data_IF_819960820543
#
_entry.id   IF_819960820543
#
_cell.length_a   1.000
_cell.length_b   1.000
_cell.length_c   1.000
_cell.angle_alpha   90.00
_cell.angle_beta   90.00
_cell.angle_gamma   90.00
#
_symmetry.space_group_name_H-M   'P 1'
#
loop_
_entity.id
_entity.type
_entity.pdbx_description
1 polymer ?
#
# COMPACT_ATOMS: atom_id res chain seq x y z
N UNK A 1 7.08 -11.26 9.08
CA UNK A 1 8.24 -11.77 9.67
C UNK A 1 8.10 -13.38 9.15
N UNK A 2 7.03 -13.77 8.81
CA UNK A 2 7.10 -15.12 7.89
C UNK A 2 8.14 -14.61 6.61
N UNK A 3 7.83 -14.16 5.73
CA UNK A 3 8.54 -13.69 4.60
C UNK A 3 10.16 -13.72 4.72
N UNK A 4 10.51 -13.47 5.36
CA UNK A 4 11.74 -13.33 6.15
C UNK A 4 12.29 -14.51 7.03
N UNK A 5 11.46 -15.19 7.60
CA UNK A 5 11.82 -16.79 7.75
C UNK A 5 12.09 -17.55 6.64
N UNK A 6 10.89 -17.64 5.56
CA UNK A 6 10.93 -18.57 4.51
C UNK A 6 11.75 -18.32 3.80
N UNK A 7 12.43 -16.96 3.46
CA UNK A 7 13.04 -16.34 2.54
C UNK A 7 14.26 -17.70 2.17
N UNK A 8 14.57 -19.02 0.86
CA UNK A 8 15.37 -19.72 1.23
C UNK A 8 16.72 -19.58 0.23
N UNK A 9 16.33 -18.20 -0.70
CA UNK A 9 17.34 -17.54 -1.76
C UNK A 9 17.27 -16.20 -1.58
N UNK A 10 18.44 -15.31 -2.32
CA UNK A 10 18.47 -14.26 -2.39
C UNK A 10 17.59 -13.35 -3.24
N UNK A 11 16.74 -13.46 -3.76
CA UNK A 11 15.56 -13.35 -4.67
C UNK A 11 14.36 -13.05 -3.37
N UNK A 12 14.10 -14.37 -2.72
CA UNK A 12 12.98 -14.47 -1.74
C UNK A 12 13.00 -13.19 -0.49
N UNK A 13 14.45 -13.02 -0.17
CA UNK A 13 15.06 -12.37 0.80
C UNK A 13 14.89 -10.91 0.49
N UNK A 14 15.10 -10.64 -0.69
CA UNK A 14 15.33 -9.19 -1.44
C UNK A 14 13.44 -8.73 -1.24
N UNK A 15 12.83 -9.51 -2.03
CA UNK A 15 11.61 -9.54 -1.62
C UNK A 15 10.81 -9.27 -0.33
N UNK A 16 11.28 -9.95 0.75
CA UNK A 16 10.68 -9.96 1.94
C UNK A 16 11.20 -8.41 2.61
N UNK A 17 12.12 -8.09 2.02
CA UNK A 17 12.63 -6.88 2.40
C UNK A 17 12.03 -5.75 1.73
N UNK A 18 11.23 -5.78 0.68
CA UNK A 18 10.65 -4.83 0.19
C UNK A 18 9.50 -4.77 0.94
N UNK A 19 9.08 -6.01 1.72
CA UNK A 19 7.87 -5.86 2.73
C UNK A 19 7.54 -5.49 3.97
N UNK A 20 9.32 -5.56 4.16
CA UNK A 20 9.60 -4.77 5.55
C UNK A 20 9.59 -3.51 5.47
N UNK A 21 10.00 -2.79 4.25
CA UNK A 21 10.13 -1.22 3.90
C UNK A 21 8.63 -0.70 3.97
N UNK A 22 7.84 -1.35 3.52
CA UNK A 22 6.18 -1.09 2.98
C UNK A 22 6.06 -1.11 4.54
N UNK A 23 6.22 -1.91 5.49
CA UNK A 23 5.85 -1.66 6.63
C UNK A 23 6.40 -0.82 7.35
N UNK A 24 6.92 -0.63 7.51
CA UNK A 24 7.55 0.62 7.68
C UNK A 24 7.19 2.17 7.35
N UNK A 25 7.22 1.84 5.85
CA UNK A 25 6.73 3.37 4.98
C UNK A 25 5.46 3.86 5.29
N UNK A 26 4.40 2.62 5.61
CA UNK A 26 3.04 3.10 5.51
C UNK A 26 2.72 3.53 7.50
N UNK A 27 3.23 2.56 8.09
CA UNK A 27 3.30 2.83 9.81
C UNK A 27 3.87 4.48 10.14
N UNK A 28 4.63 4.90 9.15
CA UNK A 28 5.39 6.50 9.55
C UNK A 28 4.97 7.05 8.50
N UNK A 29 4.67 6.56 7.10
CA UNK A 29 4.38 7.74 6.22
C UNK A 29 3.30 8.56 5.91
N UNK A 30 2.30 7.43 6.43
CA UNK A 30 0.38 7.98 6.59
C UNK A 30 0.47 8.54 7.67
N UNK A 31 0.44 8.32 9.15
CA UNK A 31 0.34 9.70 10.04
C UNK A 31 1.29 10.53 10.11
N UNK A 32 2.25 10.66 9.79
CA UNK A 32 3.12 11.66 9.85
C UNK A 32 2.95 12.89 8.56
N UNK A 33 2.84 12.16 7.14
CA UNK A 33 3.15 12.72 6.09
C UNK A 33 1.22 13.08 5.39
N UNK A 34 0.74 12.04 5.36
CA UNK A 34 -0.29 11.75 4.17
C UNK A 34 -1.64 12.49 5.13
N UNK A 35 -1.87 12.32 6.28
CA UNK A 35 -2.98 12.12 7.04
C UNK A 35 -3.15 13.51 7.59
N UNK A 36 -1.96 14.22 7.85
CA UNK A 36 -1.66 15.69 8.38
C UNK A 36 -1.65 16.33 6.99
N UNK A 37 -1.64 16.11 5.65
CA UNK A 37 -1.06 16.83 4.49
C UNK A 37 -2.64 17.11 3.64
N UNK A 38 -3.85 16.04 3.97
CA UNK A 38 -4.73 16.15 3.27
C UNK A 38 -5.42 17.27 3.52
N UNK A 39 -5.23 17.34 5.06
CA UNK A 39 -5.99 18.83 5.78
C UNK A 39 -5.41 20.01 5.15
N UNK A 40 -4.49 20.22 4.75
CA UNK A 40 -3.57 21.61 4.69
C UNK A 40 -3.80 21.80 2.99
N UNK A 41 -4.36 21.09 2.44
CA UNK A 41 -4.96 21.24 0.75
C UNK A 41 -5.93 21.07 0.00
N UNK A 42 -6.97 20.37 1.11
CA UNK A 42 -8.34 20.09 0.77
C UNK A 42 -9.30 21.28 2.53
N UNK A 43 -9.09 21.86 2.40
CA UNK A 43 -9.72 22.92 3.75
C UNK A 43 -11.23 22.27 3.51
N UNK A 44 -11.88 21.93 2.33
CA UNK A 44 -13.65 21.12 2.76
C UNK A 44 -13.43 19.90 3.38
N UNK A 45 -12.13 19.13 3.50
CA UNK A 45 -12.32 18.26 3.97
C UNK A 45 -11.40 18.37 5.38
N UNK A 46 -11.00 19.12 6.17
CA UNK A 46 -10.36 19.60 7.35
C UNK A 46 -11.80 20.11 7.95
N UNK A 47 -12.67 21.24 7.50
CA UNK A 47 -13.46 21.07 8.05
C UNK A 47 -14.42 20.28 8.60
N UNK A 48 -14.82 18.88 7.51
CA UNK A 48 -15.37 17.73 8.28
C UNK A 48 -14.90 16.73 8.68
N UNK A 49 -13.83 16.84 9.38
CA UNK A 49 -13.18 15.42 10.18
C UNK A 49 -11.99 16.29 10.78
N UNK A 50 -11.22 17.42 10.86
CA UNK A 50 -10.53 17.95 11.55
C UNK A 50 -9.45 17.68 11.03
N UNK A 51 -8.15 18.12 11.53
CA UNK A 51 -6.44 17.87 11.38
C UNK A 51 -5.85 16.88 10.53
N UNK A 52 -6.51 15.58 10.90
CA UNK A 52 -5.64 14.77 10.59
C UNK A 52 -6.82 13.49 9.73
N UNK A 53 -6.59 13.67 8.75
CA UNK A 53 -7.60 12.67 8.18
C UNK A 53 -7.10 11.16 7.35
N UNK A 54 -7.53 10.24 8.16
CA UNK A 54 -7.64 8.80 8.12
C UNK A 54 -7.92 8.41 6.01
N UNK A 55 -6.88 7.22 5.65
CA UNK A 55 -7.83 6.80 4.37
C UNK A 55 -9.47 6.20 4.69
N UNK A 56 -9.07 5.51 5.99
CA UNK A 56 -10.82 5.29 5.93
C UNK A 56 -11.85 5.87 6.21
N UNK A 57 -11.25 7.51 6.42
CA UNK A 57 -12.50 8.79 6.41
C UNK A 57 -12.61 9.32 5.11
N UNK A 58 -11.75 9.09 4.06
CA UNK A 58 -11.66 9.75 3.14
C UNK A 58 -10.68 9.16 2.03
N UNK A 59 -10.60 8.08 1.96
CA UNK A 59 -10.09 7.54 0.37
C UNK A 59 -9.47 8.17 -0.81
N UNK A 60 -10.40 8.59 -0.92
CA UNK A 60 -10.29 10.09 -2.47
C UNK A 60 -9.30 11.24 -2.16
N UNK A 61 -9.40 11.55 -0.77
CA UNK A 61 -8.60 12.40 -0.54
C UNK A 61 -7.01 12.25 -0.06
N UNK A 62 -7.00 11.01 0.39
CA UNK A 62 -5.85 10.21 0.58
C UNK A 62 -5.06 9.88 -0.55
N UNK A 63 -5.64 9.33 -1.70
CA UNK A 63 -5.17 9.34 -2.49
C UNK A 63 -4.44 10.51 -3.49
N UNK A 64 -5.15 11.29 -3.32
CA UNK A 64 -5.42 12.81 -3.98
C UNK A 64 -3.57 13.53 -3.59
N UNK A 65 -3.42 12.97 -1.98
CA UNK A 65 -2.03 13.26 -1.52
C UNK A 65 -1.00 12.89 -1.89
N UNK A 66 -1.09 11.48 -1.80
CA UNK A 66 -0.28 10.42 -2.23
C UNK A 66 0.31 10.77 -4.04
N UNK A 67 -0.31 11.08 -5.01
CA UNK A 67 -0.37 11.47 -6.35
C UNK A 67 0.65 12.82 -6.50
N UNK A 68 0.30 13.80 -5.03
CA UNK A 68 0.56 14.82 -5.11
C UNK A 68 2.03 14.92 -4.99
N UNK A 69 2.54 14.32 -3.78
CA UNK A 69 3.62 13.97 -3.55
C UNK A 69 4.36 13.33 -4.25
N UNK A 70 4.06 12.21 -4.83
CA UNK A 70 4.37 11.84 -6.27
C UNK A 70 5.26 12.96 -6.99
N UNK A 71 4.01 13.68 -7.61
CA UNK A 71 4.61 14.43 -8.70
C UNK A 71 5.54 15.61 -7.58
N UNK A 72 5.31 16.05 -6.85
CA UNK A 72 6.49 17.16 -5.78
C UNK A 72 7.86 16.06 -6.38
N UNK A 73 7.49 15.50 -5.46
CA UNK A 73 9.07 14.27 -5.56
C UNK A 73 9.88 13.93 -6.81
N UNK A 74 8.95 14.08 -7.77
CA UNK A 74 9.79 13.73 -9.45
C UNK A 74 10.00 15.17 -9.63
N UNK A 75 9.48 16.10 -9.92
CA UNK A 75 9.47 17.44 -9.99
C UNK A 75 10.74 17.57 -9.22
N UNK A 76 11.54 17.61 -7.74
CA UNK A 76 12.27 17.43 -7.32
C UNK A 76 14.10 16.42 -7.37
N UNK A 77 13.71 15.94 -8.57
CA UNK A 77 14.31 14.87 -8.46
C UNK A 77 15.02 13.81 -7.89
N UNK A 78 14.01 13.90 -7.00
CA UNK A 78 14.38 12.79 -5.32
C UNK A 78 13.57 11.50 -5.97
N UNK A 79 12.76 11.65 -6.67
CA UNK A 79 12.16 10.49 -7.44
C UNK A 79 12.70 10.18 -8.73
N UNK A 80 14.24 9.57 -8.57
CA UNK A 80 15.38 9.03 -9.27
C UNK A 80 14.45 7.90 -10.34
N UNK A 81 13.89 8.11 -11.58
CA UNK A 81 13.49 7.41 -12.68
C UNK A 81 14.44 6.81 -12.90
N UNK A 82 16.07 6.64 -12.59
CA UNK A 82 16.87 5.90 -12.86
C UNK A 82 16.63 4.55 -11.73
N UNK A 83 16.64 5.08 -10.27
CA UNK A 83 17.03 4.16 -9.25
C UNK A 83 15.72 3.35 -9.50
N UNK A 84 14.47 3.97 -9.52
CA UNK A 84 13.11 3.39 -10.38
C UNK A 84 13.54 2.24 -11.50
N UNK A 85 14.07 2.46 -12.28
CA UNK A 85 14.68 1.69 -13.53
C UNK A 85 15.74 0.61 -12.92
N UNK A 86 16.38 0.96 -12.32
CA UNK A 86 17.71 0.13 -11.83
C UNK A 86 17.13 -0.50 -10.69
N UNK A 87 16.02 -0.40 -9.94
CA UNK A 87 15.55 -0.91 -8.83
C UNK A 87 14.39 -1.63 -8.49
N UNK A 88 13.62 -2.07 -9.98
CA UNK A 88 12.46 -2.37 -10.04
C UNK A 88 12.14 -3.64 -9.39
N UNK A 89 11.66 -4.31 -8.49
CA UNK A 89 11.01 -5.21 -7.50
C UNK A 89 9.99 -6.36 -8.38
N UNK A 90 10.16 -6.11 -9.61
CA UNK A 90 9.53 -7.02 -10.22
C UNK A 90 9.34 -8.63 -10.27
N UNK A 91 10.17 -9.11 -9.41
CA UNK A 91 10.05 -10.08 -8.99
C UNK A 91 9.57 -10.45 -7.79
N UNK A 92 8.25 -10.65 -7.87
CA UNK A 92 7.38 -11.25 -6.72
C UNK A 92 7.73 -12.67 -6.68
N UNK A 93 8.28 -13.71 -5.28
CA UNK A 93 8.03 -14.50 -5.19
C UNK A 93 6.73 -14.98 -4.42
N UNK A 94 6.08 -15.46 -5.69
CA UNK A 94 4.86 -15.81 -5.07
C UNK A 94 4.73 -17.37 -4.49
N UNK A 95 5.49 -17.98 -4.42
CA UNK A 95 5.52 -19.29 -3.47
C UNK A 95 6.25 -18.76 -2.35
N UNK A 96 6.59 -18.14 -2.09
CA UNK A 96 7.28 -17.48 -0.54
C UNK A 96 6.02 -16.85 0.26
N UNK A 97 5.84 -15.70 -1.17
CA UNK A 97 4.57 -15.19 -0.47
C UNK A 97 2.76 -16.30 0.38
N UNK A 98 3.17 -17.05 -0.80
CA UNK A 98 2.23 -17.92 -0.59
C UNK A 98 2.04 -18.71 0.78
N UNK A 99 3.56 -19.60 1.18
CA UNK A 99 3.80 -20.09 2.02
C UNK A 99 3.26 -19.38 2.96
N UNK A 100 3.91 -17.78 3.30
CA UNK A 100 4.16 -17.11 4.56
C UNK A 100 2.52 -16.48 5.14
N UNK A 101 1.87 -16.58 3.61
CA UNK A 101 0.16 -16.03 4.09
C UNK A 101 -0.19 -17.08 4.17
N UNK A 102 -0.06 -18.59 4.08
CA UNK A 102 -1.04 -19.56 5.07
C UNK A 102 -0.41 -19.77 6.56
N UNK A 103 0.84 -19.54 6.78
CA UNK A 103 1.64 -19.74 7.99
C UNK A 103 1.00 -18.92 8.44
N UNK A 104 0.31 -17.28 8.15
CA UNK A 104 0.20 -16.30 8.96
C UNK A 104 -0.93 -16.12 9.13
N UNK A 105 -2.21 -16.65 8.02
CA UNK A 105 -3.37 -15.95 8.29
C UNK A 105 -4.24 -17.64 8.42
N UNK A 106 -3.48 -18.73 7.64
CA UNK A 106 -4.35 -19.93 7.83
C UNK A 106 -5.46 -20.07 6.44
N UNK A 107 -5.22 -19.24 5.58
CA UNK A 107 -6.19 -19.46 4.42
C UNK A 107 -4.81 -19.25 3.28
N UNK A 108 -5.34 -19.93 2.20
CA UNK A 108 -4.47 -19.72 0.50
C UNK A 108 -5.29 -18.87 0.06
N UNK A 109 -3.63 -18.42 -0.08
CA UNK A 109 -3.66 -16.69 -0.82
C UNK A 109 -4.04 -17.23 -2.16
N UNK A 110 -4.62 -18.02 -2.68
CA UNK A 110 -4.75 -18.56 -4.09
C UNK A 110 -6.76 -17.85 -4.23
N UNK A 111 -7.08 -19.07 -3.20
CA UNK A 111 -8.30 -18.76 -2.51
C UNK A 111 -9.05 -17.06 -2.49
N UNK A 112 -8.21 -16.55 -1.59
CA UNK A 112 -8.47 -15.49 -1.57
C UNK A 112 -8.38 -14.56 -2.87
N UNK A 113 -7.09 -14.81 -3.91
CA UNK A 113 -6.87 -13.98 -5.09
C UNK A 113 -8.59 -14.60 -5.98
N UNK A 114 -9.67 -15.63 -5.77
CA UNK A 114 -10.14 -16.28 -6.42
C UNK A 114 -9.49 -16.77 -7.72
N UNK A 115 -8.37 -17.97 -7.35
CA UNK A 115 -7.31 -18.57 -8.31
C UNK A 115 -6.52 -17.47 -9.04
N UNK A 116 -6.70 -16.11 -8.91
CA UNK A 116 -5.98 -14.95 -9.79
C UNK A 116 -4.46 -14.82 -9.31
N UNK A 117 -4.08 -14.93 -8.05
CA UNK A 117 -3.00 -14.45 -8.08
C UNK A 117 -1.93 -13.96 -8.94
N UNK A 118 -1.25 -14.87 -9.50
CA UNK A 118 -0.52 -14.93 -10.87
C UNK A 118 -1.57 -13.49 -11.74
N UNK A 119 -2.23 -13.53 -12.01
CA UNK A 119 -3.14 -12.60 -12.98
C UNK A 119 -2.78 -11.42 -11.84
N UNK A 120 -2.90 -10.74 -11.05
CA UNK A 120 -2.80 -9.93 -10.36
C UNK A 120 -1.30 -9.19 -10.47
N UNK A 121 -0.83 -10.52 -9.83
CA UNK A 121 0.87 -10.07 -10.16
C UNK A 121 1.25 -9.31 -11.29
N UNK A 122 0.78 -9.98 -12.60
CA UNK A 122 0.71 -9.45 -13.73
C UNK A 122 0.19 -8.10 -14.04
N UNK A 123 -1.15 -7.81 -13.79
CA UNK A 123 -1.99 -6.57 -13.69
C UNK A 123 -0.83 -5.54 -13.13
N UNK A 124 -0.09 -5.44 -11.83
CA UNK A 124 0.41 -5.38 -10.47
C UNK A 124 1.83 -4.74 -11.63
N UNK A 125 2.62 -4.96 -12.49
CA UNK A 125 3.36 -4.85 -13.32
C UNK A 125 3.45 -4.59 -14.06
N UNK A 126 2.04 -4.49 -14.88
CA UNK A 126 1.75 -3.71 -16.11
C UNK A 126 1.62 -2.40 -15.45
N UNK A 127 0.78 -1.96 -14.30
CA UNK A 127 0.54 -0.63 -13.64
C UNK A 127 1.69 -0.29 -13.45
N UNK A 128 2.61 -0.93 -12.87
CA UNK A 128 3.77 0.25 -12.70
C UNK A 128 4.93 -0.04 -13.95
N UNK A 129 4.74 -0.86 -14.94
CA UNK A 129 5.45 0.04 -16.00
C UNK A 129 5.22 0.44 -17.19
N UNK A 130 3.52 0.82 -16.98
CA UNK A 130 2.58 1.25 -18.12
C UNK A 130 1.72 3.12 -17.13
N UNK A 131 1.09 2.43 -16.63
CA UNK A 131 0.39 3.29 -15.88
C UNK A 131 0.90 4.79 -15.06
N UNK A 132 1.71 3.96 -14.22
CA UNK A 132 2.78 5.28 -13.52
C UNK A 132 3.63 6.32 -14.70
N UNK A 133 4.35 5.13 -15.65
CA UNK A 133 4.70 6.47 -16.59
C UNK A 133 3.62 7.39 -17.18
N UNK A 134 2.57 7.05 -17.15
CA UNK A 134 1.55 7.71 -17.80
C UNK A 134 1.06 9.26 -17.18
N UNK A 135 0.75 8.92 -15.56
CA UNK A 135 0.22 9.51 -14.69
C UNK A 135 1.23 10.20 -14.96
N UNK A 136 2.48 10.58 -14.73
CA UNK A 136 3.47 11.05 -14.84
C UNK A 136 3.34 12.63 -16.14
N UNK A 137 3.40 10.95 -17.42
CA UNK A 137 3.13 12.28 -18.49
C UNK A 137 1.92 13.48 -18.14
N UNK A 138 0.79 12.58 -18.09
CA UNK A 138 -0.71 13.46 -17.66
C UNK A 138 -0.32 14.69 -16.67
N UNK A 139 0.30 14.62 -15.78
CA UNK A 139 0.97 15.32 -14.93
C UNK A 139 1.42 16.55 -15.59
N UNK A 140 3.01 16.13 -16.06
CA UNK A 140 3.45 16.83 -16.28
C UNK A 140 2.65 17.97 -17.48
N UNK A 141 1.71 17.33 -18.27
CA UNK A 141 0.82 17.86 -19.27
C UNK A 141 -0.30 19.28 -18.67
N UNK A 142 -0.68 18.96 -17.51
CA UNK A 142 -1.33 19.40 -16.83
C UNK A 142 -0.85 20.32 -15.64
N UNK A 143 0.12 20.15 -15.05
CA UNK A 143 0.83 21.04 -13.91
C UNK A 143 2.01 21.78 -14.47
N UNK A 144 2.49 21.39 -15.69
CA UNK A 144 3.89 22.18 -16.08
C UNK A 144 3.92 23.38 -15.55
N UNK A 145 3.10 24.23 -15.61
CA UNK A 145 3.11 25.88 -15.48
C UNK A 145 4.06 25.89 -13.82
N UNK A 146 3.14 24.80 -12.92
CA UNK A 146 3.05 25.22 -11.47
C UNK A 146 4.51 24.46 -10.78
N UNK A 147 4.76 23.13 -12.18
CA UNK A 147 5.94 22.61 -11.49
C UNK A 147 7.10 23.38 -12.27
N UNK A 148 7.21 24.16 -13.27
CA UNK A 148 8.61 24.90 -13.57
C UNK A 148 8.51 26.47 -12.77
N UNK A 149 7.32 26.67 -12.15
CA UNK A 149 7.41 27.82 -11.18
C UNK A 149 8.78 27.31 -10.04
N UNK A 150 8.13 26.56 -9.54
CA UNK A 150 9.18 25.65 -8.22
C UNK A 150 10.58 25.12 -8.75
N UNK A 151 10.78 24.87 -9.72
CA UNK A 151 12.03 24.22 -10.50
C UNK A 151 12.26 24.46 -12.00
N UNK A 152 12.76 25.72 -12.46
CA UNK A 152 12.86 26.30 -13.69
C UNK A 152 13.86 25.37 -14.94
N UNK A 153 14.55 24.45 -13.79
CA UNK A 153 15.26 23.25 -14.76
C UNK A 153 15.03 21.91 -15.09
N UNK A 154 14.01 21.83 -14.58
CA UNK A 154 13.16 20.55 -14.87
C UNK A 154 12.52 20.25 -16.45
N UNK A 155 13.27 19.06 -16.70
CA UNK A 155 12.68 18.76 -18.24
C UNK A 155 11.82 17.77 -18.05
N UNK A 156 10.75 17.60 -19.64
CA UNK A 156 10.02 16.62 -19.76
C UNK A 156 10.29 15.54 -19.81
N UNK A 157 11.40 15.16 -19.92
CA UNK A 157 12.46 13.81 -20.20
C UNK A 157 13.10 13.30 -18.46
N UNK A 158 13.15 14.47 -17.58
CA UNK A 158 13.65 13.80 -16.23
C UNK A 158 12.41 13.30 -15.89
N UNK A 159 10.90 14.23 -15.76
CA UNK A 159 9.86 14.55 -15.16
C UNK A 159 8.96 13.03 -15.48
N UNK A 160 9.22 12.79 -16.94
CA UNK A 160 8.71 11.04 -17.65
C UNK A 160 9.89 10.38 -17.61
N UNK A 161 9.05 9.34 -16.81
CA UNK A 161 9.51 7.94 -16.56
C UNK A 161 9.24 7.18 -17.69
N UNK A 162 10.13 6.63 -18.57
CA UNK A 162 10.02 5.25 -19.67
C UNK A 162 10.81 4.53 -19.88
N UNK A 163 10.77 3.66 -19.43
CA UNK A 163 11.72 2.19 -19.43
C UNK A 163 11.41 2.10 -20.99
N UNK A 164 12.40 2.19 -21.73
CA UNK A 164 12.63 1.42 -23.34
C UNK A 164 12.92 -0.25 -22.83
N UNK A 165 11.54 -1.02 -24.18
CA UNK A 165 12.08 -2.39 -24.31
C UNK A 165 13.05 -3.42 -24.31
N UNK A 166 14.41 -2.42 -24.51
CA UNK A 166 15.75 -3.23 -24.94
C UNK A 166 16.06 -3.67 -23.44
N UNK A 167 15.89 -2.24 -22.64
CA UNK A 167 16.52 -2.08 -20.70
C UNK A 167 15.06 -3.45 -20.39
N UNK A 168 13.88 -3.28 -20.52
CA UNK A 168 13.12 -3.64 -19.91
C UNK A 168 13.41 -5.40 -20.79
N UNK A 169 13.79 -6.08 -21.35
CA UNK A 169 14.09 -7.06 -21.87
C UNK A 169 15.60 -7.65 -20.98
N UNK A 170 16.32 -6.39 -21.06
CA UNK A 170 17.95 -6.81 -20.44
C UNK A 170 17.62 -7.29 -18.89
N UNK A 171 16.75 -6.08 -18.44
CA UNK A 171 16.53 -6.22 -16.46
C UNK A 171 16.10 -7.51 -16.31
N UNK A 172 14.75 -7.42 -17.05
CA UNK A 172 13.84 -8.50 -16.66
C UNK A 172 14.12 -9.71 -17.43
N UNK A 173 14.61 -10.06 -18.61
CA UNK A 173 14.40 -11.31 -20.26
C UNK A 173 13.70 -11.55 -20.87
N UNK A 174 13.59 -11.94 -21.51
CA UNK A 174 12.73 -11.92 -22.70
C UNK A 174 11.45 -12.65 -22.48
N UNK A 175 11.37 -13.10 -21.24
CA UNK A 175 10.07 -14.17 -20.53
C UNK A 175 9.21 -13.21 -19.98
N UNK A 176 9.12 -12.04 -19.84
CA UNK A 176 7.97 -11.34 -19.67
C UNK A 176 7.35 -10.61 -20.31
N UNK A 177 5.68 -11.00 -20.22
CA UNK A 177 5.03 -9.88 -21.36
C UNK A 177 5.21 -8.25 -21.18
N UNK A 178 5.54 -7.98 -22.15
CA UNK A 178 5.81 -6.66 -22.52
C UNK A 178 4.00 -6.19 -22.45
N UNK A 179 3.73 -4.77 -22.30
CA UNK A 179 2.67 -4.03 -22.44
C UNK A 179 2.73 -4.13 -23.49
N UNK A 180 1.25 -4.36 -24.58
CA UNK A 180 1.11 -4.09 -26.06
C UNK A 180 0.51 -3.04 -26.23
N UNK A 181 0.03 -2.83 -27.61
CA UNK A 181 -0.31 -1.49 -27.93
C UNK A 181 -1.63 -0.70 -27.32
N UNK A 182 -2.18 -1.64 -26.29
CA UNK A 182 -3.41 -1.11 -25.60
C UNK A 182 -2.72 -0.46 -24.61
N UNK A 183 -1.57 -0.18 -23.82
CA UNK A 183 -1.11 1.02 -23.03
C UNK A 183 -1.36 2.28 -23.86
N UNK A 184 -0.78 2.50 -24.97
CA UNK A 184 -0.90 3.95 -25.07
C UNK A 184 -2.35 4.50 -25.94
N UNK A 185 -3.50 3.32 -25.95
CA UNK A 185 -4.42 3.63 -26.77
C UNK A 185 -5.35 3.89 -24.72
N UNK A 186 -5.24 3.24 -23.89
CA UNK A 186 -5.34 3.39 -22.24
C UNK A 186 -5.11 4.69 -22.15
N UNK A 187 -3.75 5.40 -22.20
CA UNK A 187 -3.09 6.89 -21.76
C UNK A 187 -3.81 7.59 -22.48
N UNK A 188 -4.09 7.33 -24.00
CA UNK A 188 -4.98 8.47 -24.25
C UNK A 188 -6.50 8.77 -23.49
N UNK A 189 -7.63 7.55 -23.28
CA UNK A 189 -8.10 7.60 -22.70
C UNK A 189 -8.22 8.40 -20.98
N UNK A 190 -6.83 8.23 -20.41
CA UNK A 190 -6.87 8.75 -19.42
C UNK A 190 -6.97 9.95 -19.22
N UNK A 191 -6.26 10.19 -20.62
CA UNK A 191 -6.04 12.19 -20.47
C UNK A 191 -6.73 12.80 -20.50
N UNK A 192 -8.30 12.19 -21.84
CA UNK A 192 -8.95 12.69 -22.13
C UNK A 192 -10.82 12.30 -21.47
N UNK A 193 -10.90 11.54 -21.03
CA UNK A 193 -11.68 10.68 -20.14
C UNK A 193 -12.20 11.48 -18.87
N UNK A 194 -13.15 12.64 -18.37
CA UNK A 194 -13.66 13.05 -17.72
C UNK A 194 -13.46 12.38 -15.89
N UNK A 195 -12.13 12.77 -15.09
CA UNK A 195 -12.02 12.45 -14.06
C UNK A 195 -13.40 11.88 -13.10
N UNK A 196 -13.84 10.78 -13.35
CA UNK A 196 -14.86 10.74 -12.43
C UNK A 196 -14.47 9.17 -12.30
N UNK A 197 -15.19 8.67 -10.93
CA UNK A 197 -15.45 7.01 -10.29
C UNK A 197 -13.43 7.15 -9.79
N UNK A 198 -13.17 5.83 -10.04
CA UNK A 198 -11.45 5.56 -9.84
C UNK A 198 -10.57 6.35 -10.22
N UNK A 199 -10.74 7.02 -10.89
CA UNK A 199 -10.19 8.24 -11.86
C UNK A 199 -9.75 9.48 -11.23
N UNK A 200 -11.39 9.72 -9.90
CA UNK A 200 -11.06 10.54 -9.24
C UNK A 200 -9.79 11.20 -8.70
N UNK A 201 -9.14 10.13 -7.94
CA UNK A 201 -7.72 10.40 -7.20
C UNK A 201 -7.18 11.70 -8.29
N UNK A 202 -7.35 11.33 -9.70
CA UNK A 202 -5.43 12.56 -10.75
C UNK A 202 -6.06 13.17 -10.76
N UNK A 203 -7.27 13.86 -10.19
CA UNK A 203 -7.85 15.44 -9.76
C UNK A 203 -6.94 15.78 -8.14
N UNK A 204 -5.48 15.93 -8.20
CA UNK A 204 -4.90 16.39 -6.87
C UNK A 204 -4.89 17.87 -7.10
N UNK A 205 -3.87 18.16 -6.35
CA UNK A 205 -3.10 19.81 -5.83
C UNK A 205 -2.02 19.37 -5.53
N UNK A 206 -1.02 20.11 -6.33
CA UNK A 206 0.16 20.16 -5.22
C UNK A 206 0.46 20.60 -4.40
N UNK A 207 0.92 19.88 -3.38
CA UNK A 207 1.14 19.77 -1.62
C UNK A 207 1.77 21.69 -1.22
N UNK A 208 1.27 22.00 -0.72
CA UNK A 208 1.50 23.09 0.00
C UNK A 208 3.04 23.18 0.76
N UNK A 209 4.11 23.99 0.89
CA UNK A 209 5.20 24.06 1.67
C UNK A 209 4.73 23.32 3.43
N UNK A 210 3.84 23.62 3.97
CA UNK A 210 3.71 22.96 5.43
C UNK A 210 3.97 21.33 4.54
N UNK A 211 2.99 21.19 3.99
CA UNK A 211 2.65 19.37 3.40
C UNK A 211 4.45 19.00 3.33
N UNK A 212 4.73 19.50 2.76
CA UNK A 212 5.96 19.47 1.64
C UNK A 212 6.92 18.92 2.86
N UNK A 213 6.67 19.84 4.50
CA UNK A 213 7.35 19.52 5.23
C UNK A 213 7.16 18.00 6.35
N UNK A 214 6.15 17.83 6.04
CA UNK A 214 5.31 16.59 6.86
C UNK A 214 6.08 15.34 6.26
N UNK A 215 5.76 15.73 4.74
CA UNK A 215 6.31 14.64 4.15
C UNK A 215 7.78 14.41 4.33
N UNK A 216 8.87 15.39 4.07
CA UNK A 216 10.22 15.03 4.59
C UNK A 216 10.89 14.52 5.89
N UNK A 217 9.98 15.50 7.23
CA UNK A 217 9.82 14.92 8.33
C UNK A 217 9.26 12.93 8.40
N UNK A 218 8.32 12.77 7.79
CA UNK A 218 7.51 11.12 7.38
C UNK A 218 8.87 10.17 6.75
N UNK A 219 9.49 10.65 5.52
CA UNK A 219 10.74 10.19 4.77
C UNK A 219 11.77 10.01 5.84
N UNK A 220 12.05 10.90 6.78
CA UNK A 220 13.23 10.60 7.79
C UNK A 220 12.80 10.08 8.41
N UNK A 221 11.80 9.39 9.12
CA UNK A 221 10.73 8.45 10.04
C UNK A 221 11.28 7.19 9.10
N UNK A 222 10.77 7.45 8.49
CA UNK A 222 10.70 5.91 7.74
C UNK A 222 12.19 5.46 7.31
N UNK A 223 13.19 6.27 7.11
CA UNK A 223 14.79 5.79 6.89
C UNK A 223 15.60 5.34 8.45
N UNK A 224 14.79 6.13 9.45
CA UNK A 224 15.20 5.90 10.31
C UNK A 224 14.79 4.36 11.23
N UNK A 225 14.13 4.16 10.73
CA UNK A 225 12.75 3.27 11.34
C UNK A 225 13.66 1.76 11.05
N UNK A 226 13.27 2.16 9.59
CA UNK A 226 13.99 1.04 8.71
C UNK A 226 15.22 0.24 8.78
N UNK A 227 16.13 1.11 8.85
CA UNK A 227 17.29 1.51 8.97
C UNK A 227 17.53 0.12 10.13
N UNK A 228 16.75 0.66 11.61
CA UNK A 228 17.11 -0.09 12.95
C UNK A 228 16.49 -1.48 12.65
N UNK A 229 15.35 -1.50 12.28
CA UNK A 229 15.26 -2.95 11.64
C UNK A 229 16.17 -3.68 10.79
N UNK A 230 16.44 -3.16 9.81
CA UNK A 230 17.69 -3.77 9.30
C UNK A 230 18.73 -4.39 10.22
N UNK A 231 19.04 -3.58 10.92
CA UNK A 231 20.30 -3.78 11.58
C UNK A 231 19.81 -5.19 12.99
N UNK A 232 18.66 -5.37 13.19
CA UNK A 232 17.55 -6.04 13.96
C UNK A 232 17.75 -7.42 13.20
N UNK A 233 17.32 -7.35 11.83
CA UNK A 233 16.67 -9.12 10.99
C UNK A 233 17.39 -10.53 11.64
N UNK A 234 18.40 -10.20 12.03
CA UNK A 234 19.16 -11.16 12.24
C UNK A 234 19.68 -11.70 13.76
N UNK A 235 18.59 -10.87 14.66
CA UNK A 235 18.60 -11.14 16.37
C UNK A 235 17.62 -10.47 16.92
N UNK A 236 17.01 -9.62 16.57
CA UNK A 236 16.06 -9.53 17.90
C UNK A 236 14.84 -9.01 17.07
N UNK A 237 14.61 -8.98 15.46
CA UNK A 237 13.61 -8.35 15.07
C UNK A 237 12.12 -8.73 15.45
N UNK A 238 11.38 -7.93 15.72
CA UNK A 238 10.05 -8.00 16.64
C UNK A 238 9.24 -6.80 15.81
N UNK A 239 8.13 -7.60 14.56
CA UNK A 239 6.77 -6.46 14.19
C UNK A 239 5.68 -6.19 15.20
N UNK A 240 5.47 -5.15 15.51
CA UNK A 240 3.96 -5.32 16.19
C UNK A 240 2.88 -5.22 15.09
N UNK A 241 2.11 -5.63 15.56
CA UNK A 241 0.56 -5.49 14.41
C UNK A 241 0.49 -4.33 14.33
N UNK A 242 0.20 -3.29 13.62
CA UNK A 242 -0.28 -1.59 13.68
C UNK A 242 -1.03 -1.77 12.52
N UNK A 243 -1.86 -0.87 12.42
CA UNK A 243 -2.50 -0.10 11.41
C UNK A 243 -1.84 0.68 10.65
N UNK A 244 -1.54 0.36 9.29
CA UNK A 244 -0.58 1.18 8.37
C UNK A 244 -0.79 2.23 8.06
N UNK A 245 -2.23 2.61 8.03
CA UNK A 245 -2.98 4.23 7.88
C UNK A 245 -2.49 5.01 9.40
N UNK A 246 -2.99 4.70 10.51
CA UNK A 246 -2.77 5.41 11.86
C UNK A 246 -1.20 5.04 12.23
N UNK A 247 -0.89 4.44 12.04
CA UNK A 247 0.53 3.53 12.47
C UNK A 247 0.13 3.46 14.49
N UNK A 248 -0.43 3.09 14.60
CA UNK A 248 -1.43 2.76 15.90
C UNK A 248 -1.14 1.14 16.40
N UNK A 249 -0.94 0.48 17.44
CA UNK A 249 -1.74 -0.78 17.57
C UNK A 249 -3.18 -1.24 17.42
N UNK A 250 -2.90 -2.13 16.49
CA UNK A 250 -4.03 -2.68 15.72
C UNK A 250 -5.15 -3.27 17.13
N UNK A 251 -6.39 -2.24 17.20
CA UNK A 251 -7.22 -2.29 18.00
C UNK A 251 -8.61 -2.51 18.19
N UNK A 252 -9.99 -3.12 18.64
CA UNK A 252 -11.05 -3.21 17.64
C UNK A 252 -11.50 -1.68 17.96
N UNK A 253 -12.41 -1.51 17.10
CA UNK A 253 -12.73 0.15 17.40
C UNK A 253 -11.89 1.15 16.77
N UNK A 254 -11.02 0.82 16.89
CA UNK A 254 -9.85 2.32 16.55
C UNK A 254 -9.65 2.66 15.08
N UNK A 255 -9.69 1.53 14.40
CA UNK A 255 -9.79 1.78 13.04
C UNK A 255 -10.84 0.97 12.00
N UNK A 256 -11.92 1.27 11.47
CA UNK A 256 -12.78 0.55 10.87
C UNK A 256 -12.56 -0.10 9.51
N UNK A 257 -11.49 -0.13 9.03
CA UNK A 257 -10.98 -0.94 7.92
C UNK A 257 -10.27 -2.34 8.62
N UNK A 258 -9.16 -2.33 9.52
CA UNK A 258 -8.97 -3.05 10.58
C UNK A 258 -10.04 -4.07 11.50
N UNK A 259 -10.92 -3.08 11.61
CA UNK A 259 -11.78 -4.24 12.22
C UNK A 259 -12.62 -4.92 11.14
N UNK A 260 -12.96 -4.42 9.84
CA UNK A 260 -13.59 -5.21 8.78
C UNK A 260 -12.84 -6.12 8.36
N UNK A 261 -11.39 -6.18 8.23
CA UNK A 261 -10.56 -6.94 7.81
C UNK A 261 -10.16 -8.37 9.21
N UNK A 262 -10.46 -8.00 10.09
CA UNK A 262 -10.37 -9.28 11.27
C UNK A 262 -11.99 -9.92 10.58
N UNK A 263 -13.13 -9.69 10.56
CA UNK A 263 -13.80 -9.77 10.77
C UNK A 263 -13.82 -10.79 9.23
N UNK A 264 -13.37 -10.15 8.13
CA UNK A 264 -13.59 -10.87 6.71
C UNK A 264 -12.79 -12.50 7.24
N UNK A 265 -11.59 -11.90 7.82
CA UNK A 265 -10.65 -13.08 7.86
C UNK A 265 -11.18 -14.21 8.95
N UNK A 266 -11.52 -14.08 9.91
CA UNK A 266 -12.51 -14.98 11.09
C UNK A 266 -13.80 -16.04 10.49
N UNK A 267 -14.93 -15.12 9.11
CA UNK A 267 -14.89 -15.54 8.63
C UNK A 267 -15.13 -16.35 7.75
N UNK A 268 -13.59 -15.85 6.76
CA UNK A 268 -13.03 -17.24 5.74
C UNK A 268 -12.54 -18.36 6.53
N UNK A 269 -11.69 -17.74 8.03
CA UNK A 269 -11.58 -19.41 8.46
C UNK A 269 -12.62 -19.93 9.11
N UNK A 270 -13.56 -19.46 9.28
CA UNK A 270 -14.72 -20.53 9.71
C UNK A 270 -15.52 -21.36 8.61
N UNK A 271 -15.45 -20.51 7.34
CA UNK A 271 -15.69 -21.27 6.37
C UNK A 271 -14.64 -22.28 5.39
N UNK A 272 -13.99 -22.19 5.80
CA UNK A 272 -12.85 -23.19 5.72
C UNK A 272 -12.59 -24.05 6.94
N UNK A 273 -13.42 -24.20 7.73
CA UNK A 273 -13.98 -24.77 9.16
C UNK A 273 -12.40 -25.28 9.86
N UNK A 274 -11.80 -23.91 10.14
CA UNK A 274 -10.84 -23.85 10.74
C UNK A 274 -9.49 -24.82 10.45
N UNK A 275 -9.27 -25.10 9.49
CA UNK A 275 -8.39 -26.36 9.23
C UNK A 275 -6.88 -26.67 9.34
N UNK A 276 -6.44 -24.65 9.21
CA UNK A 276 -5.46 -24.42 8.87
C UNK A 276 -5.02 -23.77 10.04
N UNK A 277 -6.35 -23.83 11.37
CA UNK A 277 -5.96 -22.54 11.93
C UNK A 277 -4.41 -23.18 13.07
N UNK A 278 -3.17 -22.85 12.93
CA UNK A 278 -2.47 -22.72 14.07
C UNK A 278 -2.75 -22.28 16.08
N UNK A 279 -1.97 -22.52 16.54
CA UNK A 279 -2.07 -21.62 18.09
C UNK A 279 -1.78 -20.35 17.72
N UNK A 280 -0.77 -20.29 17.32
CA UNK A 280 -0.32 -18.33 17.16
C UNK A 280 -1.36 -17.71 15.96
N UNK A 281 -2.32 -18.26 14.84
CA UNK A 281 -3.66 -17.36 14.50
C UNK A 281 -4.31 -17.44 15.50
N UNK A 282 -4.75 -18.68 16.03
CA UNK A 282 -5.88 -18.73 17.71
C UNK A 282 -5.50 -17.93 18.33
N UNK A 283 -4.71 -17.55 19.13
CA UNK A 283 -4.14 -16.14 19.55
C UNK A 283 -3.96 -15.08 19.52
N UNK A 284 -3.49 -14.91 18.10
CA UNK A 284 -3.92 -13.12 17.43
C UNK A 284 -5.56 -12.87 17.26
N UNK A 285 -6.40 -13.79 16.87
CA UNK A 285 -7.66 -13.74 16.82
C UNK A 285 -8.23 -13.72 18.02
N UNK A 286 -7.97 -14.20 19.14
CA UNK A 286 -8.58 -13.85 20.55
C UNK A 286 -8.00 -12.79 21.44
N UNK A 287 -7.23 -12.59 20.90
CA UNK A 287 -6.13 -11.08 21.79
C UNK A 287 -7.15 -9.82 20.97
N UNK A 288 -7.58 -10.09 19.94
CA UNK A 288 -8.24 -9.31 19.06
C UNK A 288 -9.42 -9.16 19.64
N UNK A 289 -10.04 -9.87 19.81
CA UNK A 289 -11.50 -10.07 20.11
C UNK A 289 -11.51 -10.22 21.80
N UNK A 290 -11.09 -10.23 22.37
CA UNK A 290 -10.83 -10.69 23.62
C UNK A 290 -11.22 -8.97 24.78
N UNK A 291 -10.90 -8.24 23.78
CA UNK A 291 -10.97 -6.60 24.10
C UNK A 291 -12.62 -6.25 23.47
N UNK A 292 -13.34 -7.32 22.24
CA UNK A 292 -14.56 -6.84 22.27
C UNK A 292 -15.99 -7.41 23.57
N UNK A 293 -15.22 -8.16 24.81
CA UNK A 293 -16.12 -8.63 25.73
C UNK A 293 -16.49 -7.93 26.44
N UNK A 294 -16.47 -5.95 26.37
CA UNK A 294 -17.19 -4.96 26.72
C UNK A 294 -18.47 -4.61 25.91
N UNK A 295 -18.59 -5.10 24.76
CA UNK A 295 -19.38 -4.26 24.07
C UNK A 295 -20.90 -5.11 24.73
N UNK A 296 -21.80 -3.82 24.50
CA UNK A 296 -23.53 -4.68 25.27
C UNK A 296 -23.96 -5.70 23.37
N UNK A 297 -24.44 -7.12 23.45
CA UNK A 297 -24.94 -7.94 22.65
C UNK A 297 -26.12 -6.61 22.27
N UNK A 298 -26.66 -5.70 22.78
CA UNK A 298 -27.73 -5.13 22.27
C UNK A 298 -27.39 -4.08 21.26
N UNK A 299 -26.19 -3.70 20.78
CA UNK A 299 -26.05 -2.78 20.12
C UNK A 299 -25.13 -3.73 18.44
N UNK A 300 -25.35 -4.85 18.23
CA UNK A 300 -24.87 -5.47 17.39
C UNK A 300 -25.60 -5.71 16.23
N UNK A 301 -25.21 -4.87 15.07
CA UNK A 301 -25.88 -5.30 13.59
C UNK A 301 -26.13 -7.40 13.37
N UNK A 302 -26.88 -7.30 12.48
CA UNK A 302 -27.25 -8.52 12.02
C UNK A 302 -25.14 -9.70 11.43
N UNK A 303 -24.13 -8.78 10.86
CA UNK A 303 -23.19 -8.64 10.79
C UNK A 303 -22.36 -9.33 11.84
N UNK A 304 -22.35 -8.52 12.76
CA UNK A 304 -21.33 -8.97 14.22
C UNK A 304 -21.91 -9.90 14.87
N UNK A 305 -23.27 -10.26 14.87
CA UNK A 305 -23.73 -11.64 15.12
C UNK A 305 -23.34 -12.44 14.67
N UNK A 306 -22.87 -13.22 13.19
CA UNK A 306 -22.41 -13.83 12.64
C UNK A 306 -20.80 -13.65 12.79
N UNK A 307 -19.69 -12.76 12.90
CA UNK A 307 -18.97 -12.95 13.59
C UNK A 307 -18.87 -13.64 15.26
N UNK A 308 -19.50 -12.87 16.11
CA UNK A 308 -19.26 -13.43 17.45
C UNK A 308 -19.66 -14.84 17.36
N UNK A 309 -20.64 -15.21 16.42
CA UNK A 309 -20.97 -17.01 16.46
C UNK A 309 -19.50 -17.46 15.82
N UNK A 310 -18.69 -17.10 14.86
CA UNK A 310 -17.57 -17.35 14.09
C UNK A 310 -16.23 -17.28 15.50
N UNK A 311 -16.15 -16.17 16.00
CA UNK A 311 -15.40 -16.28 17.31
C UNK A 311 -15.62 -16.88 18.59
N UNK A 312 -16.84 -17.39 18.67
CA UNK A 312 -17.03 -18.80 19.84
C UNK A 312 -16.66 -19.94 19.35
N UNK A 313 -17.34 -20.13 18.28
CA UNK A 313 -16.47 -21.64 17.96
C UNK A 313 -14.84 -21.52 17.87
N UNK A 314 -14.25 -20.74 17.04
CA UNK A 314 -12.38 -20.63 17.10
C UNK A 314 -12.06 -20.78 18.50
N UNK A 315 -13.05 -20.28 19.45
CA UNK A 315 -12.38 -20.58 21.03
C UNK A 315 -12.77 -21.54 21.92
N UNK A 316 -13.88 -22.56 21.54
CA UNK A 316 -14.13 -23.99 21.91
C UNK A 316 -12.97 -24.51 21.02
#
# INVERSE_FOLDING_TARGET
MALLKDADNLNAFAFALGFLSHYTADNYGHPLATNRSVTLVYSKLRKKYGNVITYAQNEIGHKRMEFGFDVLETEKGNFASKSYHDFIGFKVDTTVLARAFLETYGLDINEVFNNHLAWSVEVFRYVVASIFPLITKSAWAHYRSDILKKDETVTAKEFRYKMHIKEYNKEFGRGYKHPGFFPSVLSFVITVLPKVGPTRALRFKIPTPQAEKYFDAGMDSIMEHYTDQLKKINRSLTLKDKDFDTGRPTEPCEYSIADETYDVWLLKLKDDKFKNVTPFIKQNILVFYNRFNALPENRCSKKCKVVYNAFKEIKN
#
